data_IF_984216469321
#
_entry.id   IF_984216469321
#
_cell.length_a   1.000
_cell.length_b   1.000
_cell.length_c   1.000
_cell.angle_alpha   90.00
_cell.angle_beta   90.00
_cell.angle_gamma   90.00
#
_symmetry.space_group_name_H-M   'P 1'
#
loop_
_entity.id
_entity.type
_entity.pdbx_description
1 polymer ?
#
# COMPACT_ATOMS: atom_id res chain seq x y z
N UNK A 1 7.46 3.61 5.25
CA UNK A 1 6.93 4.79 4.27
C UNK A 1 7.51 3.90 3.01
N UNK A 2 6.09 4.01 2.27
CA UNK A 2 6.92 2.77 0.38
C UNK A 2 5.86 3.85 -0.04
N UNK A 3 6.43 3.89 -1.23
CA UNK A 3 5.79 4.43 -2.58
C UNK A 3 4.87 3.47 -3.84
N UNK A 4 3.81 3.38 -3.30
CA UNK A 4 2.50 3.25 -4.11
C UNK A 4 2.16 3.81 -5.41
N UNK A 5 2.60 3.63 -6.51
CA UNK A 5 2.51 3.86 -7.85
C UNK A 5 1.16 3.68 -8.64
N UNK A 6 0.08 4.21 -8.23
CA UNK A 6 -1.32 4.09 -8.61
C UNK A 6 -1.37 4.73 -10.45
N UNK A 7 -2.15 3.97 -11.42
CA UNK A 7 -1.98 4.52 -12.82
C UNK A 7 -3.66 4.79 -13.03
N UNK A 8 -3.98 6.23 -13.06
CA UNK A 8 -5.20 6.71 -12.81
C UNK A 8 -5.64 7.52 -14.03
N UNK A 9 -6.77 6.97 -15.29
CA UNK A 9 -6.76 8.19 -15.93
C UNK A 9 -5.67 8.25 -17.00
N UNK A 10 -4.62 7.11 -17.33
CA UNK A 10 -3.19 7.54 -17.73
C UNK A 10 -2.26 8.28 -17.13
N UNK A 11 -1.93 8.90 -16.24
CA UNK A 11 -1.35 9.90 -15.43
C UNK A 11 -1.06 8.68 -13.98
N UNK A 12 0.11 8.68 -14.12
CA UNK A 12 0.84 8.10 -12.71
C UNK A 12 0.82 8.76 -11.26
N UNK A 13 0.38 8.64 -10.75
CA UNK A 13 0.18 9.03 -9.34
C UNK A 13 0.74 8.36 -7.87
N UNK A 14 1.72 8.87 -7.40
CA UNK A 14 2.94 8.34 -6.26
C UNK A 14 1.90 8.79 -4.82
N UNK A 15 2.17 7.33 -4.13
CA UNK A 15 1.04 7.14 -3.08
C UNK A 15 2.49 6.88 -1.95
N UNK A 16 2.58 7.70 -1.14
CA UNK A 16 3.17 7.44 -0.02
C UNK A 16 2.50 7.39 1.36
N UNK A 17 2.71 5.54 1.37
CA UNK A 17 2.00 4.64 2.26
C UNK A 17 2.53 4.48 3.71
N UNK A 18 2.48 4.00 4.87
CA UNK A 18 3.15 3.76 5.85
C UNK A 18 2.85 2.57 6.23
N UNK A 19 3.24 1.33 5.53
CA UNK A 19 3.30 -0.43 5.72
C UNK A 19 3.46 -0.54 7.17
N UNK A 20 4.18 -0.10 8.28
CA UNK A 20 4.34 -0.18 9.56
C UNK A 20 2.72 0.33 10.34
N UNK A 21 1.70 1.04 9.99
CA UNK A 21 0.26 1.29 10.06
C UNK A 21 -0.46 0.71 8.92
N UNK A 22 -1.23 -0.65 9.45
CA UNK A 22 -1.66 -1.60 8.99
C UNK A 22 -3.05 -1.74 9.67
N UNK A 23 -4.09 -1.51 8.98
CA UNK A 23 -5.28 -1.50 9.94
C UNK A 23 -5.87 -2.97 9.73
N UNK A 24 -6.00 -3.42 8.24
CA UNK A 24 -6.61 -4.54 7.60
C UNK A 24 -5.58 -4.95 6.50
N UNK A 25 -5.52 -6.38 6.45
CA UNK A 25 -5.04 -7.66 5.62
C UNK A 25 -6.03 -8.28 4.90
N UNK A 26 -6.29 -8.39 3.86
CA UNK A 26 -7.15 -9.04 2.87
C UNK A 26 -6.63 -10.24 1.90
N UNK A 27 -6.75 -9.65 0.83
CA UNK A 27 -5.90 -11.17 -0.49
C UNK A 27 -4.59 -10.45 -0.84
N UNK A 28 -3.89 -12.08 -0.57
CA UNK A 28 -2.42 -12.04 -0.81
C UNK A 28 -2.17 -12.64 -2.57
N UNK A 29 -1.82 -11.86 -2.79
CA UNK A 29 -1.26 -12.52 -5.08
C UNK A 29 0.09 -12.44 -4.58
N UNK A 30 0.89 -13.52 -4.82
CA UNK A 30 2.21 -13.43 -4.88
C UNK A 30 3.17 -13.28 -3.15
N UNK A 31 3.82 -12.13 -3.82
CA UNK A 31 4.45 -11.83 -2.62
C UNK A 31 3.88 -10.50 -2.43
N UNK A 32 2.97 -10.11 -2.72
CA UNK A 32 2.02 -9.10 -2.65
C UNK A 32 1.10 -9.47 -1.62
N UNK A 33 1.13 -8.45 -0.80
CA UNK A 33 -0.47 -8.44 0.15
C UNK A 33 -1.64 -7.33 0.25
N UNK A 34 -2.67 -7.30 -0.25
CA UNK A 34 -3.48 -5.78 0.07
C UNK A 34 -4.12 -6.20 1.33
N UNK A 35 -3.44 -4.52 1.94
CA UNK A 35 -3.40 -3.98 3.02
C UNK A 35 -4.06 -2.83 2.91
N UNK A 36 -5.07 -2.78 3.87
CA UNK A 36 -5.41 -1.16 4.48
C UNK A 36 -3.80 -0.22 4.88
N UNK A 37 -3.70 0.46 4.38
CA UNK A 37 -2.43 1.48 4.81
C UNK A 37 -2.66 2.62 5.17
N UNK A 38 -2.16 3.24 5.84
CA UNK A 38 -2.47 5.06 5.92
C UNK A 38 -1.65 5.50 4.78
N UNK A 39 -2.26 6.31 3.68
CA UNK A 39 -1.50 6.95 2.66
C UNK A 39 -1.67 8.41 3.51
N UNK A 40 -0.33 8.76 3.20
CA UNK A 40 -0.10 10.31 3.29
C UNK A 40 -0.43 11.19 2.18
N UNK A 41 -0.48 11.23 1.27
CA UNK A 41 -0.38 11.31 -0.06
C UNK A 41 -2.09 12.19 0.06
N UNK A 42 -2.83 11.54 0.54
CA UNK A 42 -3.99 11.83 0.77
C UNK A 42 -4.80 11.90 2.25
N UNK A 43 -3.94 11.51 2.67
CA UNK A 43 -4.01 11.72 4.54
C UNK A 43 -5.53 10.76 4.92
N UNK A 44 -5.36 9.91 4.46
CA UNK A 44 -6.27 8.33 4.89
C UNK A 44 -6.20 7.49 4.80
N UNK A 45 -7.14 6.25 4.91
CA UNK A 45 -6.98 4.88 4.85
C UNK A 45 -7.54 4.65 3.71
N UNK A 46 -5.84 3.78 2.45
CA UNK A 46 -6.57 3.23 1.44
C UNK A 46 -5.64 1.67 1.09
N UNK A 47 -6.68 1.10 0.45
CA UNK A 47 -5.88 0.05 0.13
C UNK A 47 -5.26 0.04 -0.54
N UNK A 48 -4.02 -0.96 -0.62
CA UNK A 48 -2.94 -0.82 -1.43
C UNK A 48 -2.39 -2.47 -1.23
N UNK A 49 -1.76 -3.11 -3.00
CA UNK A 49 -0.97 -3.87 -2.85
C UNK A 49 0.30 -3.80 -2.47
N UNK A 50 0.55 -4.29 -1.37
CA UNK A 50 2.01 -3.95 -0.70
C UNK A 50 3.08 -5.02 -0.61
N UNK A 51 4.33 -5.42 -1.10
CA UNK A 51 5.16 -6.49 -0.82
C UNK A 51 5.08 -7.17 0.75
N UNK A 52 4.92 -8.10 1.04
CA UNK A 52 4.71 -8.63 2.30
C UNK A 52 6.22 -8.55 2.97
N UNK A 53 7.63 -8.50 2.17
CA UNK A 53 8.94 -8.03 2.33
C UNK A 53 8.83 -6.95 3.70
N UNK A 54 7.57 -5.64 3.08
CA UNK A 54 7.80 -4.51 3.40
C UNK A 54 6.47 -4.15 4.53
N UNK A 55 5.85 -5.56 5.28
CA UNK A 55 4.79 -5.70 6.12
C UNK A 55 5.84 -6.00 6.89
N UNK A 56 6.89 -6.03 7.40
CA UNK A 56 7.23 -6.50 8.23
C UNK A 56 7.97 -8.29 7.81
N UNK A 57 8.05 -8.59 6.93
CA UNK A 57 8.04 -10.29 6.50
C UNK A 57 9.37 -10.62 7.62
N UNK A 58 9.26 -11.18 8.60
CA UNK A 58 9.79 -12.70 8.81
C UNK A 58 10.56 -13.30 8.42
#
# INVERSE_FOLDING_TARGET
>A
MIECIETKNGKKIVHLVDPSQVDQLDEISGDEQYALVWCETHRQWEWHWIERSELGGY
#
